data_IF_335390216366
#
_entry.id   IF_335390216366
#
_cell.length_a   1.000
_cell.length_b   1.000
_cell.length_c   1.000
_cell.angle_alpha   90.00
_cell.angle_beta   90.00
_cell.angle_gamma   90.00
#
_symmetry.space_group_name_H-M   'P 1'
#
loop_
_entity.id
_entity.type
_entity.pdbx_description
1 polymer ?
#
# COMPACT_ATOMS: atom_id res chain seq x y z
N UNK A 1 -46.80 -14.21 -16.63
CA UNK A 1 -46.52 -14.24 -15.59
C UNK A 1 -46.37 -12.65 -15.16
N UNK A 2 -46.96 -12.28 -14.80
CA UNK A 2 -46.95 -10.95 -14.54
C UNK A 2 -46.52 -10.70 -12.83
N UNK A 3 -45.29 -10.45 -12.33
CA UNK A 3 -44.49 -9.71 -11.24
C UNK A 3 -45.23 -8.53 -11.06
N UNK A 4 -46.69 -8.79 -9.75
CA UNK A 4 -47.63 -7.98 -9.47
C UNK A 4 -46.90 -6.83 -8.57
N UNK A 5 -47.05 -5.70 -9.30
CA UNK A 5 -46.21 -4.50 -8.91
C UNK A 5 -46.71 -3.78 -7.37
N UNK A 6 -46.89 -4.44 -6.23
CA UNK A 6 -47.52 -3.93 -5.45
C UNK A 6 -46.89 -5.40 -3.80
N UNK A 7 -46.22 -6.03 -4.07
CA UNK A 7 -45.52 -6.51 -2.99
C UNK A 7 -44.94 -5.30 -2.21
N UNK A 8 -45.58 -4.93 -1.55
CA UNK A 8 -44.97 -3.75 -0.46
C UNK A 8 -44.05 -5.04 0.23
N UNK A 9 -42.46 -4.91 0.65
CA UNK A 9 -42.05 -5.61 1.49
C UNK A 9 -42.73 -5.73 2.94
N UNK A 10 -42.80 -6.45 3.60
CA UNK A 10 -43.74 -6.44 4.88
C UNK A 10 -42.37 -6.07 6.27
N UNK A 11 -43.32 -5.44 7.14
CA UNK A 11 -42.22 -5.39 8.00
C UNK A 11 -40.75 -6.31 8.74
N UNK A 12 -41.73 -7.43 8.64
CA UNK A 12 -40.49 -8.67 8.38
C UNK A 12 -39.89 -8.96 7.82
N UNK A 13 -39.71 -8.11 6.25
CA UNK A 13 -39.43 -9.00 5.21
C UNK A 13 -37.95 -7.58 5.48
N UNK A 14 -38.07 -6.30 5.97
CA UNK A 14 -37.41 -5.33 6.09
C UNK A 14 -36.44 -5.82 7.32
N UNK A 15 -36.72 -6.19 8.52
CA UNK A 15 -36.53 -6.56 9.17
C UNK A 15 -34.86 -7.97 9.22
N UNK A 16 -35.74 -8.69 7.89
CA UNK A 16 -34.89 -10.13 7.93
C UNK A 16 -34.01 -9.38 6.96
N UNK A 17 -33.95 -8.13 6.15
CA UNK A 17 -33.06 -7.66 5.11
C UNK A 17 -31.67 -7.04 5.96
N UNK A 18 -32.37 -6.33 6.54
CA UNK A 18 -31.37 -5.68 8.00
C UNK A 18 -30.63 -6.33 8.73
N UNK A 19 -31.22 -7.41 9.18
CA UNK A 19 -30.21 -8.48 9.57
C UNK A 19 -29.20 -9.07 8.85
N UNK A 20 -29.67 -9.53 7.69
CA UNK A 20 -28.99 -9.89 6.81
C UNK A 20 -27.27 -9.16 6.16
N UNK A 21 -28.32 -7.20 6.50
CA UNK A 21 -27.22 -6.67 6.04
C UNK A 21 -25.89 -6.41 6.99
N UNK A 22 -26.48 -6.57 8.48
CA UNK A 22 -25.84 -6.35 9.86
C UNK A 22 -24.82 -7.90 9.38
N UNK A 23 -25.19 -8.79 9.48
CA UNK A 23 -24.37 -10.30 9.04
C UNK A 23 -23.13 -9.82 7.69
N UNK A 24 -23.72 -9.39 7.13
CA UNK A 24 -23.05 -9.30 6.00
C UNK A 24 -21.58 -7.92 6.20
N UNK A 25 -22.10 -7.11 7.04
CA UNK A 25 -21.11 -6.06 7.37
C UNK A 25 -20.34 -6.30 8.37
N UNK A 26 -20.94 -7.10 9.15
CA UNK A 26 -20.05 -7.45 10.25
C UNK A 26 -18.60 -8.69 9.50
N UNK A 27 -19.45 -9.15 8.57
CA UNK A 27 -18.41 -9.98 7.67
C UNK A 27 -17.78 -9.67 7.07
N UNK A 28 -17.77 -8.12 6.30
CA UNK A 28 -16.86 -7.32 5.88
C UNK A 28 -16.39 -6.76 6.76
N UNK A 29 -14.68 -7.62 6.64
CA UNK A 29 -13.76 -7.23 7.33
C UNK A 29 -13.48 -6.04 6.69
N UNK A 30 -12.93 -4.43 6.70
CA UNK A 30 -12.94 -3.48 5.45
C UNK A 30 -11.60 -4.40 4.88
N UNK A 31 -11.70 -4.00 3.73
CA UNK A 31 -10.81 -3.91 2.89
C UNK A 31 -9.80 -3.31 3.36
N UNK A 32 -8.38 -3.80 4.23
CA UNK A 32 -7.23 -3.35 4.14
C UNK A 32 -6.44 -2.32 2.82
N UNK A 33 -7.46 -1.13 2.50
CA UNK A 33 -6.77 -0.68 1.65
C UNK A 33 -5.14 -0.82 2.52
N UNK A 34 -4.56 -1.75 2.51
CA UNK A 34 -3.29 -1.11 2.71
C UNK A 34 -2.39 0.18 1.84
N UNK A 35 -2.83 1.24 2.52
CA UNK A 35 -2.85 2.56 2.59
C UNK A 35 -0.83 2.54 1.83
N UNK A 36 -1.12 2.58 0.61
CA UNK A 36 0.37 2.60 0.02
C UNK A 36 1.33 3.67 0.96
N UNK A 37 2.15 2.81 1.76
CA UNK A 37 2.91 3.74 2.70
C UNK A 37 4.05 4.57 2.20
N UNK A 38 3.75 5.68 1.86
CA UNK A 38 4.61 6.78 1.31
C UNK A 38 5.76 7.09 2.28
N UNK A 39 6.80 6.63 2.13
CA UNK A 39 8.26 6.09 2.80
C UNK A 39 9.20 7.83 2.39
N UNK A 40 9.40 8.55 3.55
CA UNK A 40 10.60 9.68 3.66
C UNK A 40 11.95 9.18 2.90
N UNK A 41 12.89 9.88 2.03
CA UNK A 41 14.36 9.43 2.26
C UNK A 41 14.52 9.24 3.50
N UNK A 42 14.85 9.59 4.45
CA UNK A 42 15.46 9.54 5.51
C UNK A 42 14.73 8.03 6.31
N UNK A 43 13.64 7.75 6.01
CA UNK A 43 13.04 6.10 6.85
C UNK A 43 13.73 4.90 5.57
N UNK A 44 13.90 5.57 4.45
CA UNK A 44 14.04 4.39 3.71
C UNK A 44 15.75 4.67 3.63
N UNK A 45 16.41 5.74 4.20
CA UNK A 45 17.64 5.59 4.30
C UNK A 45 18.25 4.78 5.58
N UNK A 46 17.09 4.34 6.40
CA UNK A 46 17.40 4.40 7.73
C UNK A 46 17.19 2.67 8.03
N UNK A 47 16.29 2.39 6.90
CA UNK A 47 15.92 1.16 6.53
C UNK A 47 16.83 0.44 5.84
N UNK A 48 17.62 1.20 5.01
CA UNK A 48 18.67 0.76 3.91
C UNK A 48 19.88 0.49 4.61
N UNK A 49 20.14 0.93 5.67
CA UNK A 49 21.63 1.23 6.20
C UNK A 49 22.16 1.71 5.32
N UNK A 50 21.97 2.94 4.38
CA UNK A 50 22.37 3.56 3.53
C UNK A 50 21.86 5.00 4.10
N UNK A 51 22.96 6.19 3.12
CA UNK A 51 22.83 7.46 2.96
C UNK A 51 21.27 8.24 2.07
N UNK A 52 20.81 9.27 2.81
CA UNK A 52 19.66 9.65 2.03
C UNK A 52 19.94 10.06 0.88
N UNK A 53 21.66 10.75 0.67
CA UNK A 53 22.25 11.10 -0.55
C UNK A 53 22.53 9.70 -1.60
N UNK A 54 22.42 9.02 -1.03
CA UNK A 54 23.00 7.19 -1.56
C UNK A 54 20.81 7.10 -2.65
N UNK A 55 19.89 6.97 -1.15
CA UNK A 55 18.71 6.51 -1.87
C UNK A 55 18.51 8.08 -2.96
N UNK A 56 18.80 9.07 -2.77
CA UNK A 56 18.28 10.58 -3.72
C UNK A 56 19.26 9.94 -5.33
N UNK A 57 20.24 9.70 -4.68
CA UNK A 57 21.20 8.52 -6.35
C UNK A 57 20.41 7.64 -6.88
N UNK A 58 19.70 6.89 -6.02
CA UNK A 58 18.69 5.85 -6.84
C UNK A 58 17.06 5.93 -7.88
N UNK A 59 17.04 7.09 -7.11
CA UNK A 59 15.79 8.18 -8.30
C UNK A 59 16.27 8.50 -9.22
N UNK A 60 17.13 9.67 -8.95
CA UNK A 60 17.87 9.98 -9.98
C UNK A 60 18.84 9.53 -11.11
N UNK A 61 19.54 8.61 -10.48
CA UNK A 61 20.36 7.93 -11.38
C UNK A 61 20.26 6.63 -11.53
N UNK A 62 19.62 6.15 -10.45
CA UNK A 62 19.30 4.82 -10.28
C UNK A 62 20.74 4.14 -10.04
N UNK A 63 20.56 3.04 -9.97
CA UNK A 63 22.16 1.54 -9.66
C UNK A 63 22.11 0.05 -10.60
N UNK A 64 23.13 0.11 -10.70
CA UNK A 64 22.93 -1.65 -11.34
C UNK A 64 22.42 -2.66 -10.58
N UNK A 65 22.01 -3.49 -11.26
CA UNK A 65 20.96 -4.77 -10.41
C UNK A 65 22.20 -5.95 -10.67
N UNK A 66 21.52 -6.60 -10.28
CA UNK A 66 22.38 -8.03 -9.90
C UNK A 66 23.01 -8.45 -10.48
N UNK A 67 22.00 -8.13 -12.06
CA UNK A 67 21.76 -8.50 -13.75
C UNK A 67 23.26 -7.79 -14.29
N UNK A 68 23.74 -6.55 -13.87
CA UNK A 68 24.15 -5.77 -14.60
C UNK A 68 23.18 -4.59 -15.50
N UNK A 69 21.75 -4.66 -14.95
CA UNK A 69 20.91 -3.54 -15.93
C UNK A 69 20.65 -2.34 -14.64
N UNK A 70 20.66 -1.23 -15.33
CA UNK A 70 20.35 0.18 -14.25
C UNK A 70 18.76 0.33 -14.02
N UNK A 71 18.39 -0.04 -12.98
CA UNK A 71 17.02 0.30 -12.72
C UNK A 71 17.27 1.40 -11.20
N UNK A 72 15.77 2.00 -11.54
CA UNK A 72 15.81 3.65 -10.91
C UNK A 72 15.14 2.74 -9.69
N UNK A 73 15.01 3.64 -8.14
CA UNK A 73 13.82 3.58 -7.34
C UNK A 73 12.99 4.86 -7.77
N UNK A 74 11.81 3.97 -7.82
CA UNK A 74 10.43 5.13 -8.28
C UNK A 74 10.30 5.66 -6.92
N UNK A 75 9.93 7.32 -6.83
CA UNK A 75 9.63 7.72 -6.17
C UNK A 75 8.71 8.66 -7.01
N UNK A 76 7.60 9.63 -5.50
CA UNK A 76 6.71 10.60 -6.34
C UNK A 76 7.34 11.86 -5.25
N UNK A 77 7.21 13.00 -6.13
CA UNK A 77 7.52 14.30 -5.33
C UNK A 77 6.15 14.96 -4.96
N UNK A 78 5.97 15.42 -3.91
CA UNK A 78 5.13 16.39 -3.13
C UNK A 78 4.84 17.48 -3.51
N UNK A 79 6.60 17.49 -3.51
CA UNK A 79 7.06 19.38 -3.84
C UNK A 79 8.65 19.26 -3.95
N UNK A 80 9.31 20.20 -4.44
CA UNK A 80 10.66 20.50 -4.71
C UNK A 80 11.52 20.02 -3.60
N UNK A 81 11.99 19.15 -4.06
CA UNK A 81 13.26 17.88 -3.55
C UNK A 81 12.30 17.10 -2.40
N UNK A 82 11.27 17.07 -2.33
CA UNK A 82 10.62 16.28 -0.90
C UNK A 82 10.18 14.95 -1.81
N UNK A 83 11.19 14.07 -2.18
CA UNK A 83 10.37 12.54 -2.21
C UNK A 83 9.90 11.76 -1.41
N UNK A 84 9.01 10.85 -2.08
CA UNK A 84 7.95 10.01 -1.01
C UNK A 84 7.99 8.67 -1.98
N UNK A 85 8.82 7.40 -1.13
CA UNK A 85 8.58 5.82 -2.05
C UNK A 85 8.16 5.46 -1.14
N UNK A 86 6.91 5.42 -2.23
CA UNK A 86 6.15 3.60 -1.92
C UNK A 86 6.33 2.94 -1.17
N UNK A 87 6.29 1.94 -0.02
CA UNK A 87 6.72 1.02 0.36
C UNK A 87 7.32 -0.26 -0.77
N UNK A 88 5.58 -0.49 -1.73
CA UNK A 88 5.63 -1.30 -2.36
C UNK A 88 6.87 -1.65 -3.69
N UNK A 89 6.61 0.02 -3.82
CA UNK A 89 8.15 -0.08 -4.70
C UNK A 89 9.73 0.04 -4.05
N UNK A 90 9.80 0.27 -2.90
CA UNK A 90 10.86 -0.13 -2.43
C UNK A 90 11.66 -1.72 -2.41
N UNK A 91 10.55 -2.28 -1.55
CA UNK A 91 10.44 -3.49 -1.86
C UNK A 91 10.92 -4.33 -3.28
N UNK A 92 9.97 -3.89 -4.20
CA UNK A 92 10.46 -4.25 -6.01
C UNK A 92 11.47 -3.76 -6.28
N UNK A 93 12.39 -2.74 -5.97
CA UNK A 93 13.28 -2.35 -6.14
C UNK A 93 14.82 -3.45 -5.07
N UNK A 94 14.49 -3.70 -3.51
CA UNK A 94 15.19 -4.50 -3.20
C UNK A 94 15.15 -6.03 -3.68
N UNK A 95 14.52 -6.59 -3.98
CA UNK A 95 14.37 -7.53 -4.72
C UNK A 95 15.49 -8.18 -5.80
N UNK A 96 15.19 -6.84 -6.81
CA UNK A 96 16.53 -6.86 -7.88
C UNK A 96 17.79 -6.52 -7.35
N UNK A 97 18.33 -5.78 -6.14
CA UNK A 97 19.35 -5.90 -5.76
C UNK A 97 20.06 -6.84 -4.67
N UNK A 98 18.97 -7.52 -4.40
CA UNK A 98 19.39 -8.73 -3.39
C UNK A 98 19.14 -8.24 -1.66
N UNK A 99 18.23 -7.51 -1.33
CA UNK A 99 17.21 -7.26 0.32
C UNK A 99 15.61 -7.25 -0.45
N UNK A 100 15.26 -8.45 0.57
CA UNK A 100 14.01 -8.25 0.80
C UNK A 100 13.23 -7.27 2.18
N UNK A 101 11.59 -7.72 1.92
CA UNK A 101 11.02 -6.51 3.44
C UNK A 101 11.33 -7.21 4.52
N UNK A 102 11.74 -8.43 4.70
CA UNK A 102 12.27 -8.92 6.08
C UNK A 102 13.78 -8.26 5.99
N UNK A 103 14.82 -7.81 5.48
CA UNK A 103 15.86 -7.39 5.45
C UNK A 103 15.59 -5.42 5.98
N UNK A 104 14.72 -5.01 5.48
CA UNK A 104 13.95 -3.74 6.26
C UNK A 104 13.85 -3.78 7.83
N UNK A 105 14.59 -4.00 9.06
CA UNK A 105 14.74 -4.46 10.36
C UNK A 105 13.65 -3.30 10.57
N UNK A 106 13.65 -1.98 10.07
CA UNK A 106 13.45 -0.77 10.89
C UNK A 106 12.00 0.16 9.63
N UNK A 107 11.85 -0.33 9.13
CA UNK A 107 10.28 0.15 8.51
C UNK A 107 9.42 -0.09 9.70
N UNK A 108 8.50 1.08 9.99
CA UNK A 108 7.45 1.30 10.20
C UNK A 108 6.75 0.39 10.03
N UNK A 109 5.39 -0.59 10.44
CA UNK A 109 4.75 -1.30 10.79
C UNK A 109 3.60 -0.32 9.90
N UNK A 110 3.24 -1.11 8.93
CA UNK A 110 1.91 -0.31 7.98
C UNK A 110 0.78 0.02 8.86
N UNK A 111 0.98 1.41 8.53
CA UNK A 111 0.62 1.98 9.47
C UNK A 111 -1.44 2.01 8.84
N UNK A 112 -2.24 0.96 9.73
CA UNK A 112 -3.43 1.07 9.33
C UNK A 112 -4.45 2.13 9.15
N UNK A 113 -4.30 2.78 8.39
CA UNK A 113 -5.74 3.68 7.87
C UNK A 113 -6.76 3.83 9.08
N UNK A 114 -6.59 4.81 10.09
CA UNK A 114 -7.81 4.81 11.14
C UNK A 114 -9.37 5.06 10.67
#
# INVERSE_FOLDING_TARGET
>A
MSVDANQIATKGDLEQLLLKLEQRLAAAQPASVAADEYLTLDEVAKATRTSVRTVKKWITEGKFDLKGKRITLFALEFSDGYYRVPRAALVAYGSKMGFTAADLPTLPPQRLAS
#
